data_IF_452068812187
#
_entry.id   IF_452068812187
#
_cell.length_a   1.000
_cell.length_b   1.000
_cell.length_c   1.000
_cell.angle_alpha   90.00
_cell.angle_beta   90.00
_cell.angle_gamma   90.00
#
_symmetry.space_group_name_H-M   'P 1'
#
loop_
_entity.id
_entity.type
_entity.pdbx_description
1 polymer ?
#
# COMPACT_ATOMS: atom_id res chain seq x y z
N UNK A 1 -6.52 -25.73 39.51
CA UNK A 1 -5.82 -24.61 39.81
C UNK A 1 -4.82 -24.40 38.17
N UNK A 2 -4.26 -25.54 38.04
CA UNK A 2 -3.39 -25.70 36.82
C UNK A 2 -4.43 -25.28 35.22
N UNK A 3 -5.19 -25.99 35.64
CA UNK A 3 -6.30 -25.06 34.02
C UNK A 3 -6.78 -24.27 33.86
N UNK A 4 -6.80 -23.37 35.26
CA UNK A 4 -6.39 -21.60 34.87
C UNK A 4 -5.57 -21.27 34.69
N UNK A 5 -4.72 -21.38 34.87
CA UNK A 5 -3.02 -21.12 34.31
C UNK A 5 -2.65 -21.20 33.09
N UNK A 6 -3.55 -22.02 32.13
CA UNK A 6 -2.75 -22.61 31.11
C UNK A 6 -3.89 -21.30 30.18
N UNK A 7 -5.39 -21.63 30.50
CA UNK A 7 -6.34 -20.59 30.36
C UNK A 7 -5.42 -19.13 30.18
N UNK A 8 -4.94 -18.65 31.09
CA UNK A 8 -4.78 -17.33 31.51
C UNK A 8 -3.12 -17.20 30.17
N UNK A 9 -2.10 -18.26 29.95
CA UNK A 9 -1.42 -17.90 29.51
C UNK A 9 -1.52 -18.21 27.90
N UNK A 10 -2.77 -18.74 27.41
CA UNK A 10 -3.39 -18.66 25.68
C UNK A 10 -3.53 -17.31 25.67
N UNK A 11 -4.11 -16.75 27.00
CA UNK A 11 -4.93 -15.24 25.93
C UNK A 11 -4.03 -14.40 25.98
N UNK A 12 -2.77 -14.45 26.70
CA UNK A 12 -1.25 -13.32 26.88
C UNK A 12 -0.87 -13.75 25.69
N UNK A 13 -0.19 -15.23 25.02
CA UNK A 13 0.06 -14.98 24.29
C UNK A 13 -0.89 -14.72 22.51
N UNK A 14 -2.13 -15.10 22.59
CA UNK A 14 -3.11 -14.60 21.69
C UNK A 14 -2.73 -13.31 21.46
N UNK A 15 -2.78 -12.07 22.31
CA UNK A 15 -2.50 -10.53 22.19
C UNK A 15 -1.47 -10.13 21.60
N UNK A 16 -0.44 -11.05 22.63
CA UNK A 16 0.89 -10.50 21.58
C UNK A 16 1.00 -10.62 20.51
N UNK A 17 0.45 -11.62 19.70
CA UNK A 17 0.22 -11.52 18.21
C UNK A 17 -0.72 -10.84 17.71
N UNK A 18 -1.25 -10.17 18.06
CA UNK A 18 -2.43 -9.04 17.73
C UNK A 18 -2.07 -8.05 18.01
N UNK A 19 -0.96 -7.72 18.46
CA UNK A 19 -0.55 -6.24 18.81
C UNK A 19 1.13 -6.05 17.58
N UNK A 20 1.68 -6.83 17.18
CA UNK A 20 2.85 -6.46 15.97
C UNK A 20 2.40 -6.23 14.63
N UNK A 21 1.19 -5.06 14.97
CA UNK A 21 0.93 -4.13 13.43
C UNK A 21 2.27 -3.70 13.03
N UNK A 22 2.31 -4.04 11.59
CA UNK A 22 3.94 -3.24 11.10
C UNK A 22 3.32 -1.50 10.81
N UNK A 23 4.31 -0.71 11.44
CA UNK A 23 4.39 0.66 11.33
C UNK A 23 4.13 1.16 10.15
N UNK A 24 2.90 1.80 9.38
CA UNK A 24 2.10 1.87 8.25
C UNK A 24 3.08 3.03 7.37
N UNK A 25 3.36 4.00 8.11
CA UNK A 25 4.25 5.19 7.47
C UNK A 25 5.43 5.99 8.90
N UNK A 26 5.51 4.95 9.28
CA UNK A 26 6.28 5.47 10.67
C UNK A 26 7.69 4.81 10.78
N UNK A 27 9.11 4.79 10.16
CA UNK A 27 10.33 5.25 10.38
C UNK A 27 11.54 4.73 9.15
N UNK A 28 11.92 5.64 9.09
CA UNK A 28 13.08 5.98 7.75
C UNK A 28 12.55 4.65 6.28
N UNK A 29 11.72 5.29 5.82
CA UNK A 29 11.42 4.24 4.19
C UNK A 29 12.94 3.88 3.63
N UNK A 30 13.10 2.61 3.77
CA UNK A 30 14.75 1.59 3.20
C UNK A 30 14.58 2.08 2.01
N UNK A 31 13.39 1.68 1.20
CA UNK A 31 13.64 1.45 -0.59
C UNK A 31 13.19 2.98 -0.96
N UNK A 32 13.18 3.85 -0.50
CA UNK A 32 12.65 5.24 -0.63
C UNK A 32 13.43 5.55 -2.22
N UNK A 33 14.94 5.46 -1.31
CA UNK A 33 15.49 6.17 -1.93
C UNK A 33 15.48 5.48 -3.67
N UNK A 34 15.73 4.56 -3.82
CA UNK A 34 15.40 3.58 -5.34
C UNK A 34 14.25 4.22 -6.13
N UNK A 35 13.18 5.13 -5.66
CA UNK A 35 12.11 5.58 -6.10
C UNK A 35 12.36 6.74 -6.17
N UNK A 36 11.32 7.31 -7.58
CA UNK A 36 10.77 9.17 -6.82
C UNK A 36 9.54 9.11 -6.76
N UNK A 37 9.71 9.73 -5.18
CA UNK A 37 8.27 9.41 -4.43
C UNK A 37 7.54 10.75 -5.00
N UNK A 38 6.16 10.33 -4.63
CA UNK A 38 5.25 11.70 -5.24
C UNK A 38 4.29 11.49 -3.38
N UNK A 39 4.01 12.22 -2.70
CA UNK A 39 3.57 12.43 -1.50
C UNK A 39 2.45 12.83 -1.28
N UNK A 40 1.34 11.70 -0.59
CA UNK A 40 0.30 12.24 -0.46
C UNK A 40 -0.78 12.36 -2.73
N UNK A 41 -0.24 11.38 -3.26
CA UNK A 41 -0.60 11.45 -4.62
C UNK A 41 -1.15 9.63 -4.38
N UNK A 42 -2.39 9.58 -5.48
CA UNK A 42 -2.31 8.31 -5.95
C UNK A 42 -2.38 8.38 -7.91
N UNK A 43 -1.98 7.53 -8.67
CA UNK A 43 -2.08 7.88 -10.31
C UNK A 43 -3.61 7.53 -10.35
N UNK A 44 -2.87 8.62 -11.65
CA UNK A 44 -4.37 8.96 -12.44
C UNK A 44 -5.13 8.05 -12.92
N UNK A 45 -6.58 8.18 -13.06
CA UNK A 45 -7.38 7.05 -13.97
C UNK A 45 -7.15 7.37 -15.58
N UNK A 46 -7.42 6.42 -16.42
CA UNK A 46 -7.23 4.96 -15.92
C UNK A 46 -6.23 4.39 -15.45
N UNK A 47 -5.94 3.52 -14.47
CA UNK A 47 -4.75 2.83 -14.46
C UNK A 47 -5.47 1.73 -13.84
N UNK A 48 -5.22 0.73 -13.88
CA UNK A 48 -5.25 -0.66 -13.07
C UNK A 48 -3.85 -0.92 -13.06
N UNK A 49 -3.75 -1.10 -11.53
CA UNK A 49 -2.51 -1.99 -11.13
C UNK A 49 -2.61 -3.65 -11.18
N UNK A 50 -1.51 -4.27 -11.88
CA UNK A 50 -1.44 -5.35 -12.77
C UNK A 50 -1.56 -6.30 -11.43
N UNK A 51 -0.66 -5.98 -10.36
CA UNK A 51 -1.08 -7.28 -9.09
C UNK A 51 -1.36 -6.45 -7.45
N UNK A 52 -1.73 -6.78 -6.77
CA UNK A 52 -2.36 -5.77 -5.53
C UNK A 52 -1.83 -6.86 -4.48
N UNK A 53 -1.99 -6.53 -3.64
CA UNK A 53 -1.85 -7.38 -2.34
C UNK A 53 -2.58 -7.90 -1.58
N UNK A 54 -2.88 -9.03 -1.78
CA UNK A 54 -4.19 -10.23 -1.09
C UNK A 54 -4.41 -9.70 0.33
N UNK A 55 -3.83 -9.50 1.37
CA UNK A 55 -3.87 -8.98 2.36
C UNK A 55 -3.40 -7.94 2.87
N UNK A 56 -4.20 -6.62 2.66
CA UNK A 56 -3.36 -5.31 3.42
C UNK A 56 -2.98 -5.12 4.58
N UNK A 57 -3.21 -6.05 5.44
CA UNK A 57 -2.65 -5.76 6.94
C UNK A 57 -1.89 -6.02 6.91
N UNK A 58 -1.06 -6.58 6.10
CA UNK A 58 0.56 -7.42 5.89
C UNK A 58 1.46 -6.10 5.14
N UNK A 59 0.67 -5.68 4.56
CA UNK A 59 1.29 -4.51 3.65
C UNK A 59 2.20 -3.43 4.46
N UNK A 60 3.40 -3.34 4.29
CA UNK A 60 4.15 -2.14 4.34
C UNK A 60 4.70 -1.57 3.34
N UNK A 61 4.91 -0.25 3.76
CA UNK A 61 6.20 0.72 2.41
C UNK A 61 7.10 -0.24 1.93
N UNK A 62 7.88 -0.53 2.57
CA UNK A 62 9.04 -1.03 2.26
C UNK A 62 8.69 -2.65 1.68
N UNK A 63 8.11 -3.28 2.01
CA UNK A 63 7.66 -4.64 1.61
C UNK A 63 6.82 -4.65 0.14
N UNK A 64 6.21 -3.74 -0.17
CA UNK A 64 5.28 -3.22 -0.97
C UNK A 64 6.36 -2.54 -2.22
N UNK A 65 7.73 -1.76 -2.12
CA UNK A 65 8.66 -1.14 -2.77
C UNK A 65 9.12 -2.77 -3.17
N UNK A 66 9.67 -3.53 -1.84
CA UNK A 66 10.77 -4.88 -2.36
C UNK A 66 9.98 -5.69 -2.89
N UNK A 67 8.75 -5.83 -3.23
CA UNK A 67 7.80 -6.37 -3.89
C UNK A 67 8.38 -6.05 -5.84
N UNK A 68 8.17 -4.63 -5.66
CA UNK A 68 8.30 -4.00 -7.54
C UNK A 68 9.86 -4.37 -7.18
N UNK A 69 11.04 -4.04 -6.62
CA UNK A 69 12.13 -4.21 -6.70
C UNK A 69 12.13 -5.56 -7.69
N UNK A 70 11.96 -6.58 -7.02
CA UNK A 70 11.86 -7.98 -7.11
C UNK A 70 10.85 -8.40 -8.06
N UNK A 71 10.55 -7.99 -9.05
CA UNK A 71 9.63 -8.03 -9.79
C UNK A 71 9.98 -6.86 -11.55
N UNK A 72 10.59 -7.70 -12.33
CA UNK A 72 10.82 -7.10 -13.60
C UNK A 72 9.69 -6.50 -14.31
N UNK A 73 8.72 -6.45 -14.21
CA UNK A 73 7.35 -5.83 -14.74
C UNK A 73 7.12 -4.55 -13.97
N UNK A 74 7.25 -4.59 -12.79
CA UNK A 74 7.10 -3.37 -12.00
C UNK A 74 7.70 -1.95 -12.21
N UNK A 75 7.02 -1.06 -12.64
CA UNK A 75 7.42 0.32 -13.15
C UNK A 75 7.04 1.34 -11.85
N UNK A 76 6.17 0.93 -11.06
CA UNK A 76 5.64 1.66 -9.92
C UNK A 76 4.76 1.47 -8.82
N UNK A 77 4.77 1.78 -7.81
CA UNK A 77 4.18 1.55 -6.89
C UNK A 77 3.05 2.80 -6.26
N UNK A 78 1.91 1.87 -5.73
CA UNK A 78 0.96 2.71 -4.76
C UNK A 78 0.88 2.07 -3.57
N UNK A 79 1.53 2.89 -2.43
CA UNK A 79 1.36 2.63 -1.42
C UNK A 79 0.19 3.18 0.04
N UNK A 80 -0.94 3.05 0.36
CA UNK A 80 -1.75 3.82 1.33
C UNK A 80 -2.80 3.35 0.90
N UNK A 81 -4.07 4.37 1.81
CA UNK A 81 -5.42 4.57 1.32
C UNK A 81 -5.97 4.61 -0.10
N UNK A 82 -5.31 3.84 -0.81
CA UNK A 82 -5.15 3.86 -2.46
C UNK A 82 -6.49 3.64 -3.23
N UNK A 83 -7.12 4.40 -3.92
CA UNK A 83 -8.33 4.83 -4.41
C UNK A 83 -9.43 4.30 -3.55
N UNK A 84 -9.16 5.46 -2.26
CA UNK A 84 -10.80 5.27 -1.25
C UNK A 84 -10.80 4.16 -0.79
N UNK A 85 -10.03 3.12 -0.43
CA UNK A 85 -9.59 2.27 1.09
C UNK A 85 -9.16 3.01 1.83
N UNK A 86 -10.18 2.25 2.93
CA UNK A 86 -9.86 2.51 4.40
C UNK A 86 -8.81 2.34 5.35
N UNK A 87 -8.37 0.62 4.95
CA UNK A 87 -6.98 0.00 5.38
C UNK A 87 -5.58 0.47 3.73
N UNK A 88 -4.49 0.50 4.51
CA UNK A 88 -3.72 0.69 3.69
C UNK A 88 -3.25 -0.46 3.05
N UNK A 89 -2.78 -0.28 1.45
CA UNK A 89 -2.92 -1.30 0.63
C UNK A 89 -1.68 -1.15 -0.35
N UNK A 90 -1.66 -2.48 -1.12
CA UNK A 90 -0.29 -1.84 -1.89
C UNK A 90 -1.12 -2.29 -3.25
N UNK A 91 -0.34 -1.27 -4.70
CA UNK A 91 -0.51 -1.54 -5.86
C UNK A 91 0.43 -1.49 -6.90
N UNK A 92 0.64 -2.73 -7.71
CA UNK A 92 1.59 -2.88 -8.51
C UNK A 92 1.66 -2.02 -9.67
N UNK A 93 2.32 -1.11 -10.52
CA UNK A 93 1.81 -0.62 -11.74
C UNK A 93 3.21 -1.44 -13.04
N UNK A 94 2.89 -2.21 -14.05
CA UNK A 94 3.48 -2.24 -15.16
C UNK A 94 3.82 -1.19 -16.44
N UNK A 95 2.92 0.22 -16.37
CA UNK A 95 2.89 1.08 -16.96
C UNK A 95 2.99 2.70 -15.88
N UNK A 96 3.21 3.68 -16.55
CA UNK A 96 2.90 4.83 -15.92
C UNK A 96 2.26 5.58 -16.90
N UNK A 97 0.83 6.09 -16.30
CA UNK A 97 0.11 6.75 -17.37
C UNK A 97 0.90 7.91 -17.55
N UNK A 98 0.51 8.55 -19.17
CA UNK A 98 1.01 10.00 -19.16
C UNK A 98 0.42 11.39 -18.35
N UNK A 99 -0.57 10.86 -17.63
CA UNK A 99 -1.15 11.80 -16.57
C UNK A 99 -0.59 12.08 -15.51
N UNK A 100 -0.49 13.14 -14.84
CA UNK A 100 0.09 13.19 -13.63
C UNK A 100 -0.43 12.87 -12.64
N UNK A 101 0.25 12.09 -11.32
CA UNK A 101 -0.42 11.65 -10.45
C UNK A 101 -1.76 13.37 -9.40
N UNK A 102 -2.59 12.36 -9.03
CA UNK A 102 -3.36 13.43 -8.89
C UNK A 102 -3.16 13.47 -6.95
N UNK A 103 -3.84 14.65 -5.98
CA UNK A 103 -3.84 14.62 -4.70
C UNK A 103 -4.86 13.70 -4.29
N UNK A 104 -4.45 12.93 -2.98
CA UNK A 104 -5.07 11.83 -2.51
C UNK A 104 -4.67 11.82 -1.36
N UNK A 105 -4.90 12.34 -0.10
CA UNK A 105 -4.07 12.16 1.12
C UNK A 105 -3.86 10.66 1.50
N UNK A 106 -2.78 10.39 2.47
CA UNK A 106 -2.10 8.81 2.99
C UNK A 106 -2.21 8.12 1.57
N UNK A 107 -1.46 8.50 0.94
CA UNK A 107 -1.17 8.22 -0.56
C UNK A 107 -0.05 8.28 -0.99
N UNK A 108 0.80 7.13 -1.04
CA UNK A 108 1.91 7.46 -1.48
C UNK A 108 2.47 7.14 -3.21
N UNK A 109 2.53 7.38 -4.15
CA UNK A 109 3.38 6.54 -5.48
C UNK A 109 4.96 6.62 -5.75
N UNK A 110 4.91 5.76 -5.78
CA UNK A 110 6.80 5.76 -6.24
C UNK A 110 7.15 5.19 -7.59
N UNK A 111 7.48 6.21 -8.65
CA UNK A 111 7.94 5.09 -9.50
C UNK A 111 9.67 5.05 -9.52
N UNK A 112 9.95 3.43 -9.69
CA UNK A 112 10.90 3.28 -9.84
C UNK A 112 12.03 3.43 -10.87
N UNK A 113 13.57 3.77 -10.35
CA UNK A 113 14.58 4.42 -10.85
C UNK A 113 14.87 3.14 -11.80
N UNK A 114 15.54 4.47 -13.24
CA UNK A 114 16.46 3.42 -14.09
C UNK A 114 17.42 3.18 -13.60
N UNK A 115 18.11 3.45 -12.65
CA UNK A 115 19.71 3.02 -11.83
C UNK A 115 18.85 2.12 -11.11
N UNK A 116 20.13 0.80 -11.29
CA UNK A 116 20.07 -0.24 -10.31
C UNK A 116 19.76 0.36 -8.55
N UNK A 117 18.78 -0.34 -7.84
CA UNK A 117 18.69 -0.07 -6.82
C UNK A 117 20.14 -1.16 -5.87
N UNK A 118 20.59 -0.10 -5.40
CA UNK A 118 21.85 -0.86 -4.47
C UNK A 118 21.66 -1.85 -3.03
N UNK A 119 19.98 -1.46 -2.36
CA UNK A 119 19.78 -1.56 -1.32
C UNK A 119 19.10 -3.26 -1.57
N UNK A 120 19.11 -4.40 -0.26
CA UNK A 120 19.05 -4.99 -0.55
C UNK A 120 17.77 -5.48 0.42
N UNK A 121 16.96 -6.22 -0.29
CA UNK A 121 15.64 -6.74 -0.07
C UNK A 121 15.29 -7.81 0.71
N UNK A 122 16.15 -8.40 1.14
CA UNK A 122 16.35 -10.14 1.39
C UNK A 122 15.63 -9.91 3.02
N UNK A 123 16.43 -9.32 3.68
CA UNK A 123 15.74 -8.74 5.04
C UNK A 123 14.10 -8.90 4.97
N UNK A 124 12.95 -8.37 3.93
CA UNK A 124 11.95 -7.85 4.45
C UNK A 124 10.77 -9.47 3.79
N UNK A 125 9.58 -9.73 4.02
CA UNK A 125 9.21 -10.96 3.79
C UNK A 125 8.27 -10.29 2.95
N UNK A 126 8.06 -11.34 1.35
CA UNK A 126 7.52 -11.13 0.65
C UNK A 126 5.68 -10.82 0.69
N UNK A 127 5.18 -10.02 -0.33
CA UNK A 127 4.10 -10.16 -0.02
C UNK A 127 2.91 -10.51 -0.58
N UNK A 128 1.89 -11.88 -0.62
CA UNK A 128 0.98 -12.35 -1.52
C UNK A 128 0.29 -11.03 -2.22
N UNK A 129 0.66 -11.31 -3.73
CA UNK A 129 -0.12 -10.90 -4.81
C UNK A 129 -0.93 -11.60 -5.45
N UNK A 130 -1.88 -10.80 -5.41
CA UNK A 130 -2.72 -11.25 -6.68
C UNK A 130 -3.25 -10.24 -7.82
N UNK A 131 -3.90 -10.75 -9.00
CA UNK A 131 -3.90 -10.62 -10.20
C UNK A 131 -4.86 -8.78 -9.48
N UNK A 132 -4.73 -7.89 -10.25
CA UNK A 132 -5.59 -6.60 -10.12
C UNK A 132 -6.60 -6.80 -11.01
N UNK A 133 -8.13 -6.52 -10.64
CA UNK A 133 -9.23 -6.59 -11.47
C UNK A 133 -9.71 -4.94 -11.71
N UNK A 134 -10.71 -5.13 -12.98
CA UNK A 134 -10.81 -3.77 -13.46
C UNK A 134 -12.48 -3.55 -12.28
N UNK A 135 -12.97 -4.04 -11.04
CA UNK A 135 -13.19 -3.75 -10.04
C UNK A 135 -12.78 -2.36 -9.33
N UNK A 136 -11.00 -2.26 -9.26
CA UNK A 136 -10.28 -1.43 -8.87
C UNK A 136 -10.27 -0.19 -9.78
N UNK A 137 -10.56 0.07 -10.50
CA UNK A 137 -11.01 1.00 -11.34
C UNK A 137 -12.56 1.59 -11.06
N UNK A 138 -13.47 0.95 -10.62
CA UNK A 138 -15.08 1.11 -11.04
C UNK A 138 -14.59 2.04 -9.18
N UNK A 139 -14.15 1.53 -8.32
CA UNK A 139 -14.33 1.78 -6.73
C UNK A 139 -13.49 3.07 -7.13
N UNK A 140 -11.83 3.45 -7.98
CA UNK A 140 -11.54 4.68 -7.89
C UNK A 140 -12.02 5.54 -8.66
N UNK A 141 -12.59 4.91 -9.63
CA UNK A 141 -13.89 6.06 -10.19
C UNK A 141 -14.87 6.67 -9.46
N UNK A 142 -15.45 5.77 -8.72
CA UNK A 142 -16.51 6.15 -7.46
C UNK A 142 -16.11 6.77 -6.32
N UNK A 143 -14.47 7.06 -5.96
CA UNK A 143 -14.04 7.80 -4.87
C UNK A 143 -13.84 9.21 -5.30
N UNK A 144 -13.05 9.04 -6.72
CA UNK A 144 -12.71 10.27 -7.27
C UNK A 144 -13.99 11.68 -7.49
N UNK A 145 -15.24 10.86 -7.83
CA UNK A 145 -16.69 11.17 -7.89
C UNK A 145 -17.13 12.21 -6.89
N UNK A 146 -16.88 11.15 -5.74
CA UNK A 146 -16.82 11.89 -3.87
C UNK A 146 -16.24 12.90 -3.84
N UNK A 147 -14.78 12.57 -4.19
CA UNK A 147 -14.50 14.02 -3.59
C UNK A 147 -14.72 15.23 -4.23
N UNK A 148 -15.03 15.46 -5.69
CA UNK A 148 -15.46 16.36 -6.36
C UNK A 148 -17.03 17.16 -6.02
N UNK A 149 -17.38 16.01 -5.08
CA UNK A 149 -18.61 16.67 -4.70
C UNK A 149 -18.78 17.72 -3.34
N UNK A 150 -19.39 18.91 -3.73
CA UNK A 150 -19.64 19.81 -2.16
C UNK A 150 -20.43 18.89 -1.84
N UNK A 151 -19.28 18.64 -0.16
CA UNK A 151 -20.40 18.71 0.74
C UNK A 151 -21.21 19.51 1.52
N UNK A 152 -22.44 19.24 1.40
CA UNK A 152 -23.11 20.14 2.08
C UNK A 152 -23.64 19.95 3.42
N UNK A 153 -22.88 20.12 3.83
CA UNK A 153 -22.61 19.59 5.63
C UNK A 153 -21.29 20.17 6.08
N UNK A 154 -20.23 20.90 4.69
CA UNK A 154 -19.50 21.45 5.09
C UNK A 154 -19.79 23.11 5.21
N UNK A 155 -20.45 23.45 5.92
CA UNK A 155 -20.56 25.15 6.60
C UNK A 155 -19.59 25.47 7.29
N UNK A 156 -18.73 25.81 7.19
CA UNK A 156 -17.54 26.45 8.29
C UNK A 156 -16.71 27.63 7.77
#
# INVERSE_FOLDING_TARGET
MVNMVISFLIVIFSVAYASHHPNHFGDSCWLCECYVEYTDRDVALPSIPYKIVQDAYEATEDRCLAACINDEECKAVVYGLTGGRDVFTCELYDQLNTRPPIYTPYVNTYIKRSSKCEKSTNHLLPLDLVDGDEKVLERKSKHLKLQHKLNPFHFG
#
